data_IF_989131579217
#
_entry.id   IF_989131579217
#
_cell.length_a   1.000
_cell.length_b   1.000
_cell.length_c   1.000
_cell.angle_alpha   90.00
_cell.angle_beta   90.00
_cell.angle_gamma   90.00
#
_symmetry.space_group_name_H-M   'P 1'
#
loop_
_entity.id
_entity.type
_entity.pdbx_description
1 polymer ?
#
# COMPACT_ATOMS: atom_id res chain seq x y z
N UNK A 1 10.51 5.69 1.01
CA UNK A 1 8.66 5.52 1.03
C UNK A 1 8.36 3.84 0.93
N UNK A 2 10.13 3.25 0.34
CA UNK A 2 9.52 1.57 0.12
C UNK A 2 9.15 1.24 1.56
N UNK A 3 9.92 1.65 2.56
CA UNK A 3 9.86 1.76 4.13
C UNK A 3 8.62 1.59 4.47
N UNK A 4 7.28 2.66 4.25
CA UNK A 4 5.96 3.07 4.53
C UNK A 4 4.94 2.07 3.46
N UNK A 5 5.30 1.82 2.25
CA UNK A 5 4.52 1.41 1.62
C UNK A 5 4.89 -0.17 1.48
N UNK A 6 5.67 -1.10 2.13
CA UNK A 6 5.89 -2.44 2.31
C UNK A 6 5.58 -3.18 3.09
N UNK A 7 5.57 -1.86 4.50
CA UNK A 7 5.01 -2.05 5.78
C UNK A 7 3.55 -2.15 5.78
N UNK A 8 2.85 -1.42 5.00
CA UNK A 8 1.37 -1.28 4.70
C UNK A 8 1.26 -2.36 3.89
N UNK A 9 1.53 -2.42 3.04
CA UNK A 9 1.44 -4.13 2.06
C UNK A 9 1.08 -5.14 2.89
N UNK A 10 2.38 -5.29 3.88
CA UNK A 10 2.53 -6.47 4.67
C UNK A 10 1.32 -6.39 5.83
N UNK A 11 0.86 -5.01 6.60
CA UNK A 11 -0.25 -5.06 7.70
C UNK A 11 -1.76 -4.98 7.30
N UNK A 12 -1.82 -4.55 6.23
CA UNK A 12 -3.41 -5.25 5.03
C UNK A 12 -3.71 -6.57 4.78
N UNK A 13 -2.47 -6.97 4.76
CA UNK A 13 -2.68 -8.52 4.17
C UNK A 13 -2.37 -9.28 6.05
N UNK A 14 -2.19 -8.65 6.98
CA UNK A 14 -2.25 -9.33 8.33
C UNK A 14 -1.37 -10.04 8.78
N UNK A 15 -0.01 -9.64 7.94
CA UNK A 15 0.93 -10.70 7.76
C UNK A 15 1.88 -10.02 9.29
N UNK A 16 2.42 -10.92 10.32
CA UNK A 16 3.58 -10.69 10.83
C UNK A 16 5.03 -10.20 10.13
N UNK A 17 5.83 -9.97 10.76
CA UNK A 17 7.72 -9.67 10.32
C UNK A 17 7.82 -10.87 10.02
N UNK A 18 7.50 -12.05 11.03
CA UNK A 18 7.93 -13.53 11.31
C UNK A 18 7.44 -14.05 9.71
N UNK A 19 5.72 -13.99 9.79
CA UNK A 19 4.99 -14.62 8.28
C UNK A 19 5.33 -14.37 7.24
N UNK A 20 5.84 -13.06 6.75
CA UNK A 20 6.01 -12.09 5.32
C UNK A 20 7.70 -12.76 5.13
N UNK A 21 8.07 -12.86 5.89
CA UNK A 21 10.01 -12.70 5.89
C UNK A 21 9.95 -14.76 5.78
N UNK A 22 9.03 -15.41 6.27
CA UNK A 22 9.54 -16.65 5.94
C UNK A 22 8.62 -17.14 4.45
N UNK A 23 7.81 -16.43 4.17
CA UNK A 23 6.74 -16.66 2.88
C UNK A 23 7.53 -16.13 1.83
N UNK A 24 8.37 -15.08 1.81
CA UNK A 24 9.31 -14.59 0.77
C UNK A 24 10.82 -15.03 1.05
N UNK A 25 11.28 -15.35 1.47
CA UNK A 25 12.54 -16.21 2.05
C UNK A 25 13.39 -15.38 2.40
N UNK A 26 13.41 -14.50 3.40
CA UNK A 26 14.15 -13.14 3.30
C UNK A 26 14.44 -13.45 5.18
N UNK A 27 15.49 -13.15 5.46
CA UNK A 27 15.56 -12.70 7.38
C UNK A 27 14.37 -11.45 7.78
N UNK A 28 13.67 -11.98 9.00
CA UNK A 28 12.84 -11.14 9.85
C UNK A 28 13.64 -9.91 9.86
N UNK A 29 14.95 -10.17 10.13
CA UNK A 29 16.00 -9.03 10.42
C UNK A 29 16.39 -8.21 9.16
N UNK A 30 16.16 -8.34 8.19
CA UNK A 30 16.11 -7.87 7.01
C UNK A 30 15.01 -7.15 7.32
N UNK A 31 13.39 -7.58 6.93
CA UNK A 31 12.68 -6.99 6.29
C UNK A 31 12.34 -5.89 7.77
N UNK A 32 12.66 -5.89 8.61
CA UNK A 32 12.47 -4.98 10.06
C UNK A 32 13.28 -3.74 9.56
N UNK A 33 15.03 -3.94 8.75
CA UNK A 33 15.26 -3.23 8.37
C UNK A 33 15.18 -2.00 7.01
N UNK A 34 14.15 -2.87 6.26
CA UNK A 34 13.23 -1.96 4.71
C UNK A 34 12.27 -1.41 5.76
N UNK A 35 11.58 -2.22 6.17
CA UNK A 35 10.62 -1.27 6.91
C UNK A 35 10.49 -0.03 7.99
N UNK A 36 11.61 -0.10 8.79
CA UNK A 36 12.01 1.11 9.56
C UNK A 36 13.30 2.06 8.58
N UNK A 37 12.76 2.26 7.11
CA UNK A 37 13.99 2.61 6.90
C UNK A 37 15.24 2.96 6.79
N UNK A 38 15.81 2.02 7.48
CA UNK A 38 17.15 1.56 7.78
C UNK A 38 17.87 1.17 6.73
N UNK A 39 17.40 0.66 5.52
CA UNK A 39 18.19 0.01 4.71
C UNK A 39 17.16 0.24 3.39
N UNK A 40 17.47 0.37 2.18
CA UNK A 40 16.75 0.38 0.91
C UNK A 40 16.51 -1.59 1.09
N UNK A 41 15.27 -1.36 0.24
CA UNK A 41 15.26 -2.97 -0.44
C UNK A 41 15.86 -3.54 -1.69
N UNK A 42 16.19 -4.43 -1.78
CA UNK A 42 17.30 -4.67 -3.17
C UNK A 42 16.12 -5.24 -4.05
N UNK A 43 16.00 -4.85 -5.07
CA UNK A 43 15.19 -5.64 -6.46
C UNK A 43 14.54 -6.63 -6.33
N UNK A 44 15.86 -7.81 -5.87
CA UNK A 44 14.94 -8.83 -5.83
C UNK A 44 14.06 -8.94 -4.23
N UNK A 45 14.05 -8.11 -3.51
CA UNK A 45 13.19 -8.48 -2.19
C UNK A 45 11.87 -7.82 -3.08
N UNK A 46 11.83 -6.68 -3.76
CA UNK A 46 10.73 -6.32 -4.82
C UNK A 46 10.08 -6.95 -5.36
N UNK A 47 10.44 -7.96 -6.49
CA UNK A 47 10.22 -8.85 -7.14
C UNK A 47 9.28 -9.56 -6.07
N UNK A 48 10.16 -10.29 -4.92
CA UNK A 48 9.67 -11.11 -4.23
C UNK A 48 8.04 -10.48 -3.42
N UNK A 49 8.18 -9.55 -3.09
CA UNK A 49 6.79 -8.67 -2.73
C UNK A 49 5.39 -9.09 -4.15
N UNK A 50 5.79 -8.19 -5.33
CA UNK A 50 5.46 -8.07 -6.23
C UNK A 50 4.61 -9.59 -6.39
N UNK A 51 5.65 -10.62 -6.88
CA UNK A 51 4.92 -12.13 -6.65
C UNK A 51 4.08 -12.75 -5.43
N UNK A 52 4.41 -12.29 -4.59
CA UNK A 52 3.40 -12.40 -3.72
C UNK A 52 2.42 -12.02 -3.05
N UNK A 53 2.00 -10.82 -3.57
CA UNK A 53 1.13 -9.82 -3.53
C UNK A 53 0.33 -9.66 -4.93
N UNK A 54 0.63 -9.89 -5.63
CA UNK A 54 0.44 -10.49 -7.15
C UNK A 54 0.55 -8.45 -7.69
N UNK A 55 0.81 -8.18 -7.08
CA UNK A 55 1.42 -6.27 -7.78
C UNK A 55 2.47 -6.19 -8.60
N UNK A 56 2.23 -5.37 -9.40
CA UNK A 56 3.07 -5.23 -10.58
C UNK A 56 4.51 -4.59 -10.01
N UNK A 57 5.60 -4.96 -10.62
CA UNK A 57 7.19 -4.56 -9.48
C UNK A 57 7.54 -2.95 -10.00
N UNK A 58 7.09 -2.48 -11.18
CA UNK A 58 6.82 -1.13 -11.80
C UNK A 58 5.98 -0.53 -10.51
N UNK A 59 4.69 -0.58 -9.97
CA UNK A 59 4.28 -0.38 -8.98
C UNK A 59 4.78 0.13 -7.47
N UNK A 60 5.31 -0.85 -7.62
CA UNK A 60 6.64 -0.69 -6.16
C UNK A 60 7.39 0.21 -6.45
N UNK A 61 8.26 0.00 -7.48
CA UNK A 61 9.20 0.44 -8.25
C UNK A 61 9.42 2.43 -8.55
N UNK A 62 7.91 2.83 -8.40
CA UNK A 62 7.47 4.47 -8.06
C UNK A 62 8.15 4.95 -6.49
N UNK A 63 8.14 4.05 -5.55
CA UNK A 63 8.44 4.50 -4.51
C UNK A 63 10.34 4.64 -4.65
N UNK A 64 10.90 4.51 -5.83
CA UNK A 64 12.18 5.26 -5.70
C UNK A 64 12.26 6.47 -5.83
N UNK A 65 11.22 7.31 -6.76
CA UNK A 65 11.63 8.47 -7.17
C UNK A 65 11.43 9.49 -6.48
N UNK A 66 11.79 9.72 -4.66
CA UNK A 66 11.46 10.19 -3.91
C UNK A 66 13.41 11.02 -3.81
N UNK A 67 13.08 12.09 -4.88
CA UNK A 67 14.44 12.89 -4.82
C UNK A 67 14.20 13.80 -5.79
N UNK A 68 13.48 13.64 -6.95
CA UNK A 68 13.47 14.72 -8.00
C UNK A 68 12.51 15.29 -8.34
N UNK A 69 12.07 16.05 -7.90
CA UNK A 69 10.71 16.81 -7.76
C UNK A 69 9.99 16.90 -9.31
N UNK A 70 9.23 16.37 -9.56
CA UNK A 70 8.26 16.85 -11.34
C UNK A 70 6.58 16.93 -10.55
N UNK A 71 5.92 18.26 -10.79
CA UNK A 71 4.72 18.41 -10.87
C UNK A 71 3.62 16.85 -11.24
N UNK A 72 3.95 16.47 -11.50
CA UNK A 72 3.38 14.92 -11.63
C UNK A 72 3.55 14.07 -10.19
N UNK A 73 4.70 14.08 -9.48
CA UNK A 73 5.01 13.23 -8.41
C UNK A 73 4.32 13.76 -7.15
N UNK A 74 3.90 14.92 -7.23
CA UNK A 74 2.93 15.20 -6.11
C UNK A 74 2.02 15.00 -5.92
N UNK A 75 0.88 14.80 -7.67
CA UNK A 75 -0.57 14.14 -8.26
C UNK A 75 -0.78 12.80 -7.92
N UNK A 76 0.90 11.96 -7.96
CA UNK A 76 0.89 10.79 -8.12
C UNK A 76 0.84 10.17 -6.15
N UNK A 77 1.50 10.79 -5.79
CA UNK A 77 1.65 10.80 -3.94
C UNK A 77 0.27 10.95 -3.70
N UNK A 78 0.17 12.26 -3.79
CA UNK A 78 -1.41 12.35 -3.26
C UNK A 78 -3.07 11.64 -3.59
N UNK A 79 -2.33 10.88 -4.78
CA UNK A 79 -2.67 9.75 -5.20
C UNK A 79 -3.18 8.47 -4.46
N UNK A 80 -1.80 8.29 -4.39
CA UNK A 80 -1.09 7.11 -3.74
C UNK A 80 -1.81 7.11 -2.05
N UNK A 81 -1.72 8.40 -1.74
CA UNK A 81 -2.19 8.63 -0.25
C UNK A 81 -3.45 8.12 -0.02
N UNK A 82 -4.26 8.99 -1.14
CA UNK A 82 -6.13 8.93 -1.12
C UNK A 82 -6.47 7.53 -1.35
N UNK A 83 -5.63 6.39 -2.10
CA UNK A 83 -5.78 5.06 -2.08
C UNK A 83 -5.48 4.30 -0.92
N UNK A 84 -4.24 4.49 -0.65
CA UNK A 84 -3.76 4.40 1.31
C UNK A 84 -4.95 4.01 2.09
N UNK A 85 -5.40 5.86 2.31
CA UNK A 85 -6.19 6.04 3.24
C UNK A 85 -7.29 5.47 2.82
N UNK A 86 -8.09 4.29 1.91
CA UNK A 86 -9.41 4.18 1.29
C UNK A 86 -9.11 2.72 1.79
N UNK A 87 -7.70 1.48 1.53
CA UNK A 87 -7.37 0.75 1.61
C UNK A 87 -7.50 0.19 3.41
N UNK A 88 -6.96 1.43 4.50
CA UNK A 88 -7.20 1.95 5.19
C UNK A 88 -8.79 1.80 6.40
N UNK A 89 -9.22 2.48 5.66
CA UNK A 89 -10.60 2.50 5.87
C UNK A 89 -11.52 1.15 5.61
N UNK A 90 -10.95 0.84 4.65
CA UNK A 90 -11.74 -0.97 4.34
C UNK A 90 -11.31 -1.78 4.93
N UNK A 91 -10.15 -2.27 5.88
CA UNK A 91 -9.12 -2.18 6.38
C UNK A 91 -9.83 -2.36 7.90
N UNK A 92 -10.69 -0.69 8.16
CA UNK A 92 -10.90 -0.48 9.47
C UNK A 92 -12.80 -0.63 9.99
N UNK A 93 -13.61 -1.18 8.73
CA UNK A 93 -14.66 -1.13 8.78
C UNK A 93 -15.26 -2.70 8.71
N UNK A 94 -15.56 -3.75 9.48
CA UNK A 94 -16.72 -4.15 9.91
C UNK A 94 -17.79 -3.67 10.57
N UNK A 95 -18.62 -3.07 10.37
CA UNK A 95 -19.82 -2.62 11.14
C UNK A 95 -19.20 -0.62 10.47
N UNK A 96 -20.52 -0.69 9.95
CA UNK A 96 -21.09 0.66 8.90
C UNK A 96 -22.03 0.55 7.83
N UNK A 97 -23.38 -0.05 7.81
CA UNK A 97 -24.13 -0.41 6.79
C UNK A 97 -24.24 1.69 6.40
N UNK A 98 -24.49 1.58 5.12
CA UNK A 98 -24.70 2.84 4.29
C UNK A 98 -26.21 2.70 4.27
N UNK A 99 -27.07 3.12 5.21
CA UNK A 99 -28.35 3.35 5.34
C UNK A 99 -29.69 3.90 3.81
N UNK A 100 -30.38 3.50 3.80
CA UNK A 100 -30.97 3.56 2.61
C UNK A 100 -31.75 4.92 2.34
N UNK A 101 -31.65 4.90 0.86
CA UNK A 101 -32.38 5.96 -0.20
C UNK A 101 -33.17 7.00 0.43
N UNK A 102 -33.60 8.06 -0.27
CA UNK A 102 -34.14 9.12 0.09
C UNK A 102 -34.46 9.92 -1.22
N UNK A 103 -35.35 9.28 -1.55
CA UNK A 103 -36.31 9.56 -3.33
C UNK A 103 -36.32 11.23 -3.11
N UNK A 104 -36.22 11.90 -4.34
CA UNK A 104 -36.72 12.76 -4.67
C UNK A 104 -37.56 12.68 -6.46
N UNK A 105 -38.01 12.60 -6.70
CA UNK A 105 -38.95 12.56 -8.35
C UNK A 105 -39.76 13.47 -8.08
N UNK A 106 -39.89 13.72 -9.34
CA UNK A 106 -40.83 14.89 -9.98
C UNK A 106 -40.40 16.24 -10.13
N UNK A 107 -40.58 16.72 -10.75
CA UNK A 107 -41.56 17.62 -12.02
C UNK A 107 -41.31 18.02 -12.96
N UNK A 108 -41.63 17.43 -13.84
CA UNK A 108 -41.90 17.98 -15.59
C UNK A 108 -42.43 19.54 -15.17
N UNK A 109 -42.48 20.69 -16.23
CA UNK A 109 -42.37 21.33 -17.69
C UNK A 109 -41.77 22.37 -17.61
#
# INVERSE_FOLDING_TARGET
>A
MYDRALKTIRQYHRLSQSDLAEQINISRSYLNEIERNKKEPSLEVLKKYAERFEVPLSSLMLFAEQGAGTTFDKARVFVADKVLKMLEWVAEGEDGEPGEAGKATAHTD
#
